data_IF_977236410110
#
_entry.id   IF_977236410110
#
_cell.length_a   1.000
_cell.length_b   1.000
_cell.length_c   1.000
_cell.angle_alpha   90.00
_cell.angle_beta   90.00
_cell.angle_gamma   90.00
#
_symmetry.space_group_name_H-M   'P 1'
#
loop_
_entity.id
_entity.type
_entity.pdbx_description
1 polymer ?
#
# COMPACT_ATOMS: atom_id res chain seq x y z
N UNK A 1 3.10 -22.43 -7.25
CA UNK A 1 2.92 -21.17 -6.70
C UNK A 1 2.28 -20.65 -8.09
N UNK A 2 1.18 -19.41 -7.46
CA UNK A 2 0.57 -18.47 -8.52
C UNK A 2 1.71 -17.86 -9.47
N UNK A 3 1.26 -17.42 -10.28
CA UNK A 3 1.97 -16.52 -11.29
C UNK A 3 2.04 -15.11 -10.63
N UNK A 4 3.31 -14.42 -10.93
CA UNK A 4 2.97 -13.01 -10.92
C UNK A 4 1.88 -11.94 -11.01
N UNK A 5 1.29 -12.30 -12.34
CA UNK A 5 0.23 -11.90 -12.93
C UNK A 5 -1.44 -12.16 -11.93
N UNK A 6 -1.12 -13.56 -11.37
CA UNK A 6 -2.22 -13.86 -10.71
C UNK A 6 -2.06 -13.09 -9.51
N UNK A 7 -0.89 -12.77 -8.78
CA UNK A 7 -0.54 -12.24 -7.34
C UNK A 7 -0.95 -10.77 -7.19
N UNK A 8 -0.76 -10.22 -8.94
CA UNK A 8 -1.04 -8.46 -8.96
C UNK A 8 -2.73 -8.58 -9.25
N UNK A 9 -3.19 -9.26 -9.60
CA UNK A 9 -4.66 -9.38 -9.77
C UNK A 9 -5.27 -9.63 -8.29
N UNK A 10 -4.22 -10.42 -7.72
CA UNK A 10 -5.07 -10.45 -5.94
C UNK A 10 -4.92 -9.18 -5.20
N UNK A 11 -4.04 -8.56 -5.56
CA UNK A 11 -3.20 -7.50 -4.57
C UNK A 11 -4.02 -5.98 -5.22
N UNK A 12 -4.20 -6.14 -6.35
CA UNK A 12 -5.04 -4.73 -7.06
C UNK A 12 -6.48 -5.09 -6.37
N UNK A 13 -7.38 -6.14 -6.72
CA UNK A 13 -8.51 -6.45 -5.95
C UNK A 13 -8.42 -5.87 -4.83
N UNK A 14 -7.55 -6.79 -4.02
CA UNK A 14 -7.62 -6.50 -2.10
C UNK A 14 -7.49 -4.84 -1.81
N UNK A 15 -6.41 -4.29 -2.84
CA UNK A 15 -6.00 -3.28 -2.26
C UNK A 15 -7.26 -2.10 -3.02
N UNK A 16 -8.00 -2.45 -3.57
CA UNK A 16 -9.67 -1.76 -4.22
C UNK A 16 -10.27 -2.00 -2.88
N UNK A 17 -10.92 -2.84 -2.63
CA UNK A 17 -11.54 -3.45 -1.15
C UNK A 17 -10.78 -2.76 0.07
N UNK A 18 -9.92 -2.71 -0.01
CA UNK A 18 -9.37 -1.58 1.41
C UNK A 18 -9.49 -0.27 1.28
N UNK A 19 -9.40 0.27 -0.16
CA UNK A 19 -9.70 1.91 -0.83
C UNK A 19 -10.97 2.61 -0.66
N UNK A 20 -11.86 1.35 -0.73
CA UNK A 20 -13.23 1.63 -0.69
C UNK A 20 -13.92 1.47 0.77
N UNK A 21 -13.63 0.42 1.59
CA UNK A 21 -13.54 0.48 3.10
C UNK A 21 -13.07 1.78 3.61
N UNK A 22 -11.86 2.56 3.57
CA UNK A 22 -11.67 3.78 4.08
C UNK A 22 -12.19 4.56 3.17
N UNK A 23 -12.71 4.63 2.26
CA UNK A 23 -13.67 5.85 1.74
C UNK A 23 -14.99 5.71 2.02
N UNK A 24 -15.11 4.77 2.41
CA UNK A 24 -16.69 4.66 3.53
C UNK A 24 -16.36 4.97 4.12
N UNK A 25 -15.60 5.06 5.15
CA UNK A 25 -15.51 5.12 6.35
C UNK A 25 -15.21 6.74 6.86
N UNK A 26 -14.41 7.52 6.12
CA UNK A 26 -13.72 8.76 6.55
C UNK A 26 -14.33 9.91 5.26
N UNK A 27 -14.42 9.42 4.04
CA UNK A 27 -15.44 9.84 3.02
C UNK A 27 -14.23 9.87 1.85
N UNK A 28 -14.00 11.09 0.64
CA UNK A 28 -13.58 10.39 -0.76
C UNK A 28 -11.97 11.19 -0.87
N UNK A 29 -11.89 12.23 0.47
CA UNK A 29 -10.71 12.56 0.95
C UNK A 29 -10.13 12.28 2.38
N UNK A 30 -9.84 10.86 2.45
CA UNK A 30 -9.85 10.49 3.86
C UNK A 30 -8.29 10.65 4.64
N UNK A 31 -8.80 12.01 5.67
CA UNK A 31 -7.45 12.06 6.77
C UNK A 31 -7.60 11.08 7.89
N UNK A 32 -6.58 10.79 8.38
CA UNK A 32 -6.15 10.04 9.99
C UNK A 32 -5.96 11.53 10.69
N UNK A 33 -6.41 11.26 11.61
CA UNK A 33 -5.76 12.04 13.29
C UNK A 33 -4.28 11.53 13.42
N UNK A 34 -4.20 9.97 13.61
CA UNK A 34 -2.79 9.43 13.49
C UNK A 34 -2.25 7.96 12.83
N UNK A 35 -1.36 7.75 12.35
CA UNK A 35 -0.82 6.68 11.54
C UNK A 35 0.35 6.86 12.45
N UNK A 36 0.65 5.67 12.60
CA UNK A 36 1.48 5.03 13.43
C UNK A 36 2.28 4.11 12.69
N UNK A 37 3.41 4.54 12.62
CA UNK A 37 4.94 3.74 11.44
C UNK A 37 5.58 3.57 12.00
N UNK A 38 6.07 2.19 11.52
CA UNK A 38 7.52 1.61 12.18
C UNK A 38 8.17 2.43 10.94
N UNK A 39 9.52 2.63 10.84
CA UNK A 39 10.74 2.57 10.07
C UNK A 39 12.21 1.40 9.30
N UNK A 40 12.16 1.03 8.71
CA UNK A 40 13.07 0.12 8.47
C UNK A 40 14.35 0.96 7.96
N UNK A 41 15.57 0.11 8.57
CA UNK A 41 17.33 0.44 8.28
C UNK A 41 17.12 1.05 7.02
N UNK A 42 16.67 0.60 5.87
CA UNK A 42 16.21 1.48 4.85
C UNK A 42 15.42 2.81 4.43
N UNK A 43 15.15 3.23 5.58
CA UNK A 43 14.12 4.10 5.42
C UNK A 43 12.50 3.81 5.25
N UNK A 44 12.30 2.56 4.81
CA UNK A 44 10.96 2.52 4.20
C UNK A 44 10.09 2.33 5.68
N UNK A 45 8.70 3.12 5.12
CA UNK A 45 7.94 2.62 5.82
C UNK A 45 6.40 2.04 5.24
N UNK A 46 5.31 1.46 6.06
CA UNK A 46 4.03 0.60 5.60
C UNK A 46 4.76 -0.47 5.05
N UNK A 47 4.34 -0.58 3.66
CA UNK A 47 5.40 -1.21 2.43
C UNK A 47 5.69 -0.62 1.22
N UNK A 48 6.42 0.83 1.74
CA UNK A 48 6.68 1.33 0.62
C UNK A 48 8.41 1.73 0.53
N UNK A 49 8.86 0.93 0.23
CA UNK A 49 10.07 0.53 -0.25
C UNK A 49 11.34 1.49 -0.84
N UNK A 50 12.29 1.87 -0.88
CA UNK A 50 12.86 2.90 -1.54
C UNK A 50 13.31 1.95 -2.91
N UNK A 51 12.99 2.95 -3.85
CA UNK A 51 13.39 1.90 -5.26
C UNK A 51 12.10 1.14 -5.62
N UNK A 52 11.14 1.29 -4.84
CA UNK A 52 10.09 0.59 -6.01
C UNK A 52 8.99 1.64 -6.08
N UNK A 53 7.99 1.04 -7.17
CA UNK A 53 7.20 1.77 -7.76
C UNK A 53 6.29 2.86 -6.74
N UNK A 54 6.16 1.90 -5.97
CA UNK A 54 4.54 2.36 -4.74
C UNK A 54 4.73 3.16 -4.28
N UNK A 55 6.36 3.68 -3.48
CA UNK A 55 6.63 5.27 -2.84
C UNK A 55 6.30 6.44 -3.43
N UNK A 56 6.39 6.35 -5.41
CA UNK A 56 5.59 7.44 -5.83
C UNK A 56 3.98 7.17 -6.50
N UNK A 57 3.48 6.77 -5.98
CA UNK A 57 2.11 6.69 -6.18
C UNK A 57 1.45 7.79 -5.80
N UNK A 58 0.50 8.40 -6.72
CA UNK A 58 -0.50 9.68 -6.45
C UNK A 58 -1.42 9.83 -6.65
N UNK A 59 -2.17 8.66 -7.47
CA UNK A 59 -3.26 8.26 -7.43
C UNK A 59 -4.64 7.72 -6.88
N UNK A 60 -3.22 6.48 -5.93
CA UNK A 60 -4.20 5.38 -5.30
C UNK A 60 -4.06 5.53 -3.80
N UNK A 61 -4.88 5.39 -2.54
CA UNK A 61 -4.43 5.54 -1.25
C UNK A 61 -4.07 4.23 -0.89
N UNK A 62 -4.84 3.14 -1.64
CA UNK A 62 -3.84 1.57 -0.92
C UNK A 62 -3.24 1.03 -2.30
N UNK A 63 -2.26 0.53 -2.20
CA UNK A 63 -2.08 -0.32 -3.45
C UNK A 63 -1.50 -1.32 -2.82
N UNK A 64 -1.45 -2.21 -3.30
CA UNK A 64 -0.68 -4.18 -3.84
C UNK A 64 0.91 -3.48 -3.55
N UNK A 65 1.57 -4.51 -3.48
CA UNK A 65 3.21 -4.58 -3.15
C UNK A 65 3.68 -6.08 -3.74
N UNK A 66 3.82 -6.37 -4.57
CA UNK A 66 4.17 -7.72 -5.09
C UNK A 66 6.02 -7.82 -4.71
N UNK A 67 6.49 -9.07 -4.68
CA UNK A 67 8.17 -8.93 -4.41
C UNK A 67 8.77 -8.25 -3.30
N UNK A 68 7.85 -7.58 -2.77
CA UNK A 68 8.26 -6.99 -1.21
C UNK A 68 10.06 -7.58 -0.83
N UNK A 69 10.94 -6.80 -0.66
CA UNK A 69 13.00 -7.06 -0.52
C UNK A 69 12.49 -7.27 0.88
N UNK A 70 11.31 -7.72 1.60
CA UNK A 70 11.41 -8.35 2.84
C UNK A 70 10.33 -8.88 2.81
N UNK A 71 10.13 -10.53 3.27
CA UNK A 71 9.19 -11.35 3.85
C UNK A 71 7.90 -10.70 4.76
N UNK A 72 6.48 -10.96 4.69
CA UNK A 72 6.06 -11.89 3.44
C UNK A 72 6.52 -11.38 2.03
N UNK A 73 6.71 -11.39 0.95
CA UNK A 73 6.85 -10.65 -0.49
C UNK A 73 5.18 -9.80 -0.92
N UNK A 74 4.69 -10.19 -0.42
CA UNK A 74 2.80 -10.42 -0.66
C UNK A 74 2.14 -9.07 0.10
N UNK A 75 1.82 -7.69 -0.37
CA UNK A 75 1.50 -6.67 0.87
C UNK A 75 0.38 -5.81 0.64
N UNK A 76 0.11 -5.43 1.04
CA UNK A 76 -1.07 -3.98 0.67
C UNK A 76 -0.42 -2.54 1.62
N UNK A 77 -0.42 -1.71 0.96
CA UNK A 77 0.43 -0.24 1.70
C UNK A 77 -1.18 0.42 1.42
N UNK A 78 -1.07 1.70 2.58
CA UNK A 78 -1.13 2.97 2.22
C UNK A 78 -0.30 3.99 1.51
N UNK A 79 -0.65 4.60 0.82
CA UNK A 79 0.17 5.59 -0.19
C UNK A 79 0.83 6.89 0.76
N UNK A 80 2.23 7.34 -0.07
CA UNK A 80 1.81 8.69 0.62
C UNK A 80 0.96 9.76 0.92
N UNK A 81 -0.12 9.89 -0.05
CA UNK A 81 -1.19 11.23 -0.15
C UNK A 81 -1.64 10.92 1.15
N UNK A 82 -1.81 10.03 1.70
CA UNK A 82 -2.84 9.42 2.37
C UNK A 82 -2.32 9.28 4.52
N UNK A 83 -1.07 9.32 4.09
CA UNK A 83 0.32 9.40 4.99
C UNK A 83 0.88 10.81 4.95
N UNK A 84 0.73 11.88 4.22
CA UNK A 84 1.41 13.13 4.38
C UNK A 84 0.43 14.38 4.65
#
# INVERSE_FOLDING_TARGET
>A
AASDSENDAILDAAAHDYEEEIIGLLGPEPVFDLAILGMGPDAHMASLFPGLPQVNNRERIVVGVNHSPKLPPMRLSLTVPVLS
#
